data_IF_422797018598
#
_entry.id   IF_422797018598
#
_cell.length_a   1.000
_cell.length_b   1.000
_cell.length_c   1.000
_cell.angle_alpha   90.00
_cell.angle_beta   90.00
_cell.angle_gamma   90.00
#
_symmetry.space_group_name_H-M   'P 1'
#
loop_
_entity.id
_entity.type
_entity.pdbx_description
1 polymer ?
#
# COMPACT_ATOMS: atom_id res chain seq x y z
N UNK A 1 -34.94 -18.33 9.76
CA UNK A 1 -33.52 -18.14 9.11
C UNK A 1 -32.68 -17.90 10.25
N UNK A 2 -32.64 -18.62 11.10
CA UNK A 2 -31.74 -17.71 12.31
C UNK A 2 -31.04 -19.08 12.80
N UNK A 3 -31.05 -20.16 12.20
CA UNK A 3 -29.96 -21.03 12.60
C UNK A 3 -28.63 -21.16 11.84
N UNK A 4 -28.41 -20.65 10.98
CA UNK A 4 -27.43 -20.19 9.94
C UNK A 4 -26.31 -19.54 10.67
N UNK A 5 -26.66 -18.83 11.69
CA UNK A 5 -25.67 -17.73 12.64
C UNK A 5 -24.99 -18.33 13.35
N UNK A 6 -25.41 -19.76 13.93
CA UNK A 6 -24.59 -20.49 14.90
C UNK A 6 -23.78 -21.68 14.62
N UNK A 7 -23.64 -21.57 13.12
CA UNK A 7 -22.78 -23.07 12.22
C UNK A 7 -21.32 -22.66 12.99
N UNK A 8 -20.20 -23.25 13.85
CA UNK A 8 -19.15 -23.04 14.35
C UNK A 8 -18.32 -22.91 13.00
N UNK A 9 -17.09 -22.08 13.20
CA UNK A 9 -16.32 -21.87 11.84
C UNK A 9 -15.35 -23.17 11.92
N UNK A 10 -15.59 -24.09 11.02
CA UNK A 10 -14.62 -25.27 11.25
C UNK A 10 -13.41 -25.01 10.25
N UNK A 11 -11.78 -25.13 10.37
CA UNK A 11 -11.14 -25.35 9.74
C UNK A 11 -11.33 -25.66 8.41
N UNK A 12 -10.44 -25.07 7.35
CA UNK A 12 -10.66 -25.43 6.21
C UNK A 12 -12.39 -25.31 5.44
N UNK A 13 -12.85 -24.70 6.47
CA UNK A 13 -13.94 -24.11 5.67
C UNK A 13 -14.00 -23.09 5.16
N UNK A 14 -15.37 -22.66 4.08
CA UNK A 14 -15.28 -21.56 3.61
C UNK A 14 -15.89 -20.30 4.48
N UNK A 15 -16.42 -20.57 5.47
CA UNK A 15 -16.78 -19.22 6.47
C UNK A 15 -15.12 -18.92 6.97
N UNK A 16 -14.13 -20.11 7.26
CA UNK A 16 -13.18 -19.68 7.92
C UNK A 16 -11.96 -18.93 6.86
N UNK A 17 -11.66 -18.89 5.39
CA UNK A 17 -11.69 -18.12 4.60
C UNK A 17 -11.84 -17.05 4.53
N UNK A 18 -12.96 -16.89 4.58
CA UNK A 18 -13.91 -15.87 4.80
C UNK A 18 -13.46 -14.77 5.71
N UNK A 19 -13.18 -15.53 7.20
CA UNK A 19 -12.82 -14.84 8.40
C UNK A 19 -11.36 -14.29 8.08
N UNK A 20 -10.55 -15.25 7.66
CA UNK A 20 -9.19 -14.90 7.56
C UNK A 20 -8.75 -13.67 6.75
N UNK A 21 -9.45 -14.15 5.38
CA UNK A 21 -9.55 -12.25 4.51
C UNK A 21 -9.55 -11.42 4.99
N UNK A 22 -10.60 -11.16 5.91
CA UNK A 22 -11.29 -10.21 6.29
C UNK A 22 -10.64 -9.69 8.04
N UNK A 23 -10.18 -10.58 8.64
CA UNK A 23 -9.24 -9.88 9.64
C UNK A 23 -7.79 -9.52 9.16
N UNK A 24 -6.66 -10.69 7.82
CA UNK A 24 -5.62 -10.39 8.16
C UNK A 24 -5.75 -9.52 6.86
N UNK A 25 -6.66 -9.53 6.08
CA UNK A 25 -6.25 -8.68 4.54
C UNK A 25 -5.55 -6.77 4.58
N UNK A 26 -6.21 -6.04 5.95
CA UNK A 26 -5.51 -5.23 6.17
C UNK A 26 -3.95 -5.64 6.18
N UNK A 27 -3.61 -6.31 7.08
CA UNK A 27 -1.76 -6.26 7.38
C UNK A 27 -1.81 -6.90 6.44
N UNK A 28 -2.05 -7.71 4.96
CA UNK A 28 -1.25 -8.45 4.29
C UNK A 28 -0.83 -7.08 3.17
N UNK A 29 -1.94 -6.06 3.30
CA UNK A 29 -2.12 -4.76 2.53
C UNK A 29 -0.78 -4.64 2.85
N UNK A 30 -0.20 -4.30 3.73
CA UNK A 30 1.18 -3.76 4.05
C UNK A 30 2.20 -4.36 3.50
N UNK A 31 2.45 -5.82 2.92
CA UNK A 31 3.60 -6.89 2.62
C UNK A 31 3.77 -6.29 1.75
N UNK A 32 3.59 -5.77 0.57
CA UNK A 32 4.17 -4.91 -1.07
C UNK A 32 4.75 -3.56 -0.41
N UNK A 33 3.76 -3.03 0.02
CA UNK A 33 5.09 -1.70 0.40
C UNK A 33 5.54 -1.16 1.51
N UNK A 34 5.66 -2.57 2.06
CA UNK A 34 6.69 -2.38 3.33
C UNK A 34 8.10 -3.04 2.69
N UNK A 35 7.99 -3.99 1.42
CA UNK A 35 9.31 -4.66 0.54
C UNK A 35 9.73 -3.54 -0.27
N UNK A 36 8.87 -2.62 -0.73
CA UNK A 36 8.86 -1.68 -1.72
C UNK A 36 10.08 -0.58 -0.73
N UNK A 37 9.58 -0.47 0.77
CA UNK A 37 10.28 0.37 1.22
C UNK A 37 11.85 0.10 1.81
N UNK A 38 11.77 -1.49 1.84
CA UNK A 38 13.03 -1.78 2.38
C UNK A 38 13.86 -2.14 1.23
N UNK A 39 13.49 -2.14 -0.07
CA UNK A 39 14.23 -2.18 -1.25
C UNK A 39 14.81 -0.74 -1.45
N UNK A 40 13.95 0.53 -1.20
CA UNK A 40 14.01 1.51 -1.70
C UNK A 40 15.11 2.17 -0.90
N UNK A 41 15.35 1.87 0.84
CA UNK A 41 16.11 2.03 1.63
C UNK A 41 17.69 1.47 1.54
N UNK A 42 17.70 0.11 0.67
CA UNK A 42 18.74 -0.35 0.46
C UNK A 42 19.30 0.08 -0.73
N UNK A 43 18.42 0.87 -1.45
CA UNK A 43 19.20 1.25 -2.68
C UNK A 43 19.77 2.61 -2.68
N UNK A 44 19.00 3.66 -1.98
CA UNK A 44 19.51 4.90 -1.40
C UNK A 44 20.52 5.12 -0.58
N UNK A 45 20.57 3.96 0.16
CA UNK A 45 21.72 4.24 1.58
C UNK A 45 22.99 4.36 0.95
N UNK A 46 23.79 5.13 1.15
CA UNK A 46 25.31 4.94 0.68
C UNK A 46 25.38 4.98 -0.68
N UNK A 47 24.10 5.40 -1.66
CA UNK A 47 24.78 5.46 -3.15
C UNK A 47 24.97 6.84 -3.72
N UNK A 48 25.84 6.85 -4.31
CA UNK A 48 26.42 7.70 -5.48
C UNK A 48 26.13 7.62 -6.69
N UNK A 49 25.50 6.33 -7.06
CA UNK A 49 24.73 6.08 -8.25
C UNK A 49 23.40 7.16 -8.96
N UNK A 50 23.59 7.74 -9.65
CA UNK A 50 21.84 7.88 -10.22
C UNK A 50 20.92 7.04 -10.50
N UNK A 51 21.20 6.09 -11.06
CA UNK A 51 20.33 4.85 -11.73
C UNK A 51 19.51 4.27 -9.99
N UNK A 52 20.28 3.62 -9.04
CA UNK A 52 20.25 3.51 -7.85
C UNK A 52 19.12 4.49 -7.36
N UNK A 53 19.40 6.05 -7.36
CA UNK A 53 18.97 7.33 -6.95
C UNK A 53 17.71 7.14 -7.19
N UNK A 54 17.18 7.05 -8.88
CA UNK A 54 16.50 7.13 -9.40
C UNK A 54 15.43 5.76 -8.58
N UNK A 55 15.40 4.59 -8.67
CA UNK A 55 14.84 3.27 -8.66
C UNK A 55 14.51 3.61 -7.14
N UNK A 56 15.60 3.84 -6.31
CA UNK A 56 14.91 3.77 -4.61
C UNK A 56 14.04 4.62 -4.45
N UNK A 57 14.20 5.95 -5.20
CA UNK A 57 13.60 7.10 -5.11
C UNK A 57 11.73 6.45 -5.50
N UNK A 58 11.11 5.63 -7.04
CA UNK A 58 10.74 5.71 -7.12
C UNK A 58 9.71 4.25 -6.12
N UNK A 59 10.38 3.30 -5.80
CA UNK A 59 10.31 2.56 -4.78
C UNK A 59 10.09 3.26 -3.30
N UNK A 60 10.35 4.28 -2.67
CA UNK A 60 9.99 5.11 -1.62
C UNK A 60 8.54 5.65 -2.03
N UNK A 61 8.06 5.90 -3.06
CA UNK A 61 7.36 6.66 -3.25
C UNK A 61 5.72 5.76 -3.36
N UNK A 62 6.31 4.45 -4.17
CA UNK A 62 5.42 3.62 -4.17
C UNK A 62 5.15 2.99 -2.41
N UNK A 63 6.17 2.63 -1.63
CA UNK A 63 5.66 2.42 -0.47
C UNK A 63 5.11 3.54 0.36
N UNK A 64 5.49 4.70 0.06
CA UNK A 64 5.05 6.01 1.20
C UNK A 64 4.30 6.78 -0.13
N UNK A 65 3.66 6.40 -0.44
CA UNK A 65 2.57 7.68 -1.34
C UNK A 65 2.33 8.78 -0.91
N UNK A 66 2.09 9.08 0.37
CA UNK A 66 1.96 10.26 0.91
C UNK A 66 2.90 11.19 1.23
N UNK A 67 4.21 10.78 0.87
CA UNK A 67 5.42 11.20 1.24
C UNK A 67 5.40 12.96 0.27
N UNK A 68 5.10 13.61 -0.80
CA UNK A 68 4.96 14.38 -1.71
C UNK A 68 4.10 15.65 -0.97
N UNK A 69 2.80 15.38 0.12
CA UNK A 69 2.39 15.70 0.73
C UNK A 69 3.39 16.73 1.74
N UNK A 70 4.13 16.23 2.44
CA UNK A 70 5.28 16.02 2.92
C UNK A 70 6.09 16.81 2.78
N UNK A 71 6.34 17.23 1.62
CA UNK A 71 7.18 18.43 0.46
C UNK A 71 8.53 17.36 0.49
N UNK A 72 8.95 16.60 -0.60
CA UNK A 72 9.77 15.57 -1.05
C UNK A 72 10.68 16.60 -1.97
N UNK A 73 12.24 16.21 -1.51
CA UNK A 73 12.54 15.19 -0.18
C UNK A 73 12.08 15.86 1.09
N UNK A 74 11.93 15.20 2.07
CA UNK A 74 11.08 15.62 3.28
C UNK A 74 12.08 16.43 4.07
N UNK A 75 11.85 17.89 3.66
CA UNK A 75 12.67 19.10 4.17
C UNK A 75 12.12 19.23 5.48
N UNK A 76 12.26 18.53 6.60
CA UNK A 76 12.28 18.50 7.79
C UNK A 76 12.34 17.12 8.46
N UNK A 77 12.10 17.80 9.87
CA UNK A 77 12.64 16.72 10.77
C UNK A 77 11.80 15.53 11.24
N UNK A 78 12.46 14.94 11.97
CA UNK A 78 11.51 13.33 12.19
C UNK A 78 10.05 13.14 12.70
N UNK A 79 9.66 14.05 12.85
CA UNK A 79 8.31 14.15 12.68
C UNK A 79 7.38 14.21 11.18
N UNK A 80 8.08 14.69 10.27
CA UNK A 80 7.51 14.56 9.00
C UNK A 80 7.42 13.36 8.44
N UNK A 81 8.51 12.65 8.55
CA UNK A 81 8.69 11.26 8.10
C UNK A 81 7.70 10.70 8.97
N UNK A 82 7.30 10.48 10.16
CA UNK A 82 6.66 10.12 11.11
C UNK A 82 5.02 9.97 10.68
N UNK A 83 5.07 11.26 9.96
CA UNK A 83 3.39 11.17 9.06
C UNK A 83 3.23 11.09 8.15
N UNK A 84 3.91 10.80 7.32
CA UNK A 84 4.46 10.40 5.95
C UNK A 84 4.16 8.74 6.21
N UNK A 85 4.73 8.18 6.90
CA UNK A 85 4.96 6.59 7.33
C UNK A 85 3.62 6.11 8.08
N UNK A 86 3.26 6.91 8.70
CA UNK A 86 1.69 6.54 9.57
C UNK A 86 0.47 6.65 8.62
N UNK A 87 0.04 7.92 7.81
CA UNK A 87 -0.76 8.17 6.90
C UNK A 87 -0.53 7.42 5.49
N UNK A 88 0.91 6.84 4.92
CA UNK A 88 0.73 5.65 4.06
C UNK A 88 0.26 4.30 4.61
N UNK A 89 1.10 4.23 5.69
CA UNK A 89 0.66 2.44 6.61
C UNK A 89 -1.06 2.81 6.80
N UNK A 90 -1.59 3.74 6.99
CA UNK A 90 -3.24 3.99 7.14
C UNK A 90 -3.91 3.77 5.83
N UNK A 91 -3.32 4.34 4.48
CA UNK A 91 -3.86 4.27 3.21
C UNK A 91 -3.74 2.76 2.85
N UNK A 92 -2.72 1.76 2.67
CA UNK A 92 -2.20 0.60 2.17
C UNK A 92 -2.76 -0.30 3.54
N UNK A 93 -3.85 -0.05 4.63
CA UNK A 93 -4.25 -1.13 5.63
C UNK A 93 -5.61 -0.78 5.10
N UNK A 94 -6.04 0.42 4.86
CA UNK A 94 -7.29 0.80 4.28
C UNK A 94 -8.02 -0.10 2.63
N UNK A 95 -6.64 0.54 1.78
CA UNK A 95 -6.93 -0.63 0.73
C UNK A 95 -7.26 -2.03 1.19
N UNK A 96 -6.10 -2.81 1.65
CA UNK A 96 -6.14 -4.05 2.19
C UNK A 96 -7.43 -4.54 2.93
N UNK A 97 -8.17 -3.38 3.75
CA UNK A 97 -9.56 -3.69 4.05
C UNK A 97 -10.71 -3.53 3.26
N UNK A 98 -10.64 -2.83 2.17
CA UNK A 98 -11.27 -2.33 0.79
C UNK A 98 -11.45 -3.63 0.45
N UNK A 99 -10.05 -4.24 0.02
CA UNK A 99 -9.93 -5.77 -1.09
C UNK A 99 -10.59 -6.81 -0.07
N UNK A 100 -10.27 -6.76 1.23
CA UNK A 100 -10.92 -8.26 2.02
C UNK A 100 -12.56 -7.92 1.86
N UNK A 101 -13.44 -7.06 2.28
CA UNK A 101 -14.64 -6.39 2.26
C UNK A 101 -15.45 -6.97 0.72
N UNK A 102 -14.35 -6.59 -0.60
CA UNK A 102 -14.58 -7.06 -1.93
C UNK A 102 -14.38 -8.28 -2.64
N UNK A 103 -13.16 -8.93 -2.00
CA UNK A 103 -13.27 -10.14 -2.17
C UNK A 103 -14.61 -11.07 -1.38
N UNK A 104 -14.86 -10.77 -0.42
CA UNK A 104 -15.66 -11.86 0.62
C UNK A 104 -17.12 -11.31 0.20
N UNK A 105 -17.60 -10.99 -0.60
CA UNK A 105 -18.82 -10.58 -0.96
C UNK A 105 -19.08 -11.58 -2.25
N UNK A 106 -18.17 -11.92 -2.72
CA UNK A 106 -18.38 -13.09 -3.36
C UNK A 106 -18.61 -14.33 -2.99
N UNK A 107 -19.16 -15.09 -3.73
CA UNK A 107 -19.98 -16.87 -3.39
C UNK A 107 -18.28 -17.42 -2.90
N UNK A 108 -17.01 -17.69 -4.47
CA UNK A 108 -15.52 -18.01 -3.86
C UNK A 108 -15.32 -17.02 -3.24
N UNK A 109 -14.59 -17.75 -2.18
CA UNK A 109 -13.54 -16.76 -1.39
C UNK A 109 -12.11 -17.11 -1.07
N UNK A 110 -11.18 -16.06 -1.64
CA UNK A 110 -10.00 -17.09 -1.81
C UNK A 110 -8.66 -15.75 -1.17
N UNK A 111 -7.77 -16.11 -1.42
CA UNK A 111 -6.41 -15.17 -1.09
C UNK A 111 -6.21 -14.79 -2.37
N UNK A 112 -6.44 -15.44 -3.51
CA UNK A 112 -6.32 -14.71 -5.25
C UNK A 112 -6.90 -13.49 -5.29
N UNK A 113 -8.40 -13.50 -5.13
CA UNK A 113 -8.91 -13.04 -5.45
C UNK A 113 -9.37 -11.72 -4.51
N UNK A 114 -8.41 -11.88 -3.14
CA UNK A 114 -8.26 -10.38 -2.82
C UNK A 114 -7.13 -10.04 -3.04
N UNK A 115 -6.03 -10.40 -3.95
CA UNK A 115 -4.91 -10.24 -4.35
C UNK A 115 -4.97 -9.61 -5.35
N UNK A 116 -6.54 -10.10 -6.32
CA UNK A 116 -6.76 -9.33 -7.33
C UNK A 116 -7.11 -7.70 -7.10
N UNK A 117 -8.20 -8.01 -6.10
CA UNK A 117 -8.98 -6.63 -5.48
C UNK A 117 -7.65 -5.40 -5.48
N UNK A 118 -6.88 -6.13 -4.20
CA UNK A 118 -5.93 -5.17 -3.68
C UNK A 118 -4.96 -4.65 -4.87
N UNK A 119 -4.61 -5.02 -6.05
CA UNK A 119 -3.76 -4.94 -6.78
C UNK A 119 -4.14 -4.41 -7.93
N UNK A 120 -5.74 -3.66 -8.31
CA UNK A 120 -6.69 -2.83 -8.92
C UNK A 120 -6.49 -1.80 -7.77
N UNK A 121 -6.61 -1.44 -6.77
CA UNK A 121 -6.70 -0.59 -5.88
C UNK A 121 -5.43 -0.04 -5.59
N UNK A 122 -4.36 -0.89 -5.40
CA UNK A 122 -3.37 -0.54 -5.47
C UNK A 122 -2.32 0.49 -6.80
N UNK A 123 -2.39 -0.30 -7.80
CA UNK A 123 -2.10 0.32 -9.20
C UNK A 123 -2.93 1.89 -9.16
N UNK A 124 -4.25 2.10 -8.71
CA UNK A 124 -4.31 3.85 -9.14
C UNK A 124 -3.76 4.45 -7.87
N UNK A 125 -3.47 4.10 -6.78
CA UNK A 125 -2.58 4.83 -5.51
C UNK A 125 -1.57 5.33 -6.49
N UNK A 126 -0.40 4.14 -6.79
CA UNK A 126 0.75 4.44 -7.65
C UNK A 126 0.87 5.00 -9.03
N UNK A 127 -0.22 5.08 -9.56
CA UNK A 127 0.02 5.77 -10.55
C UNK A 127 -0.68 7.44 -10.38
N UNK A 128 -1.13 8.09 -9.21
CA UNK A 128 -1.46 8.74 -8.79
C UNK A 128 -0.34 9.44 -8.11
N UNK A 129 0.62 8.78 -7.42
CA UNK A 129 1.60 9.32 -7.14
C UNK A 129 2.62 9.59 -7.28
N UNK A 130 2.85 8.87 -8.28
CA UNK A 130 4.05 8.88 -9.62
C UNK A 130 3.62 10.01 -10.39
N UNK A 131 2.57 10.13 -10.84
CA UNK A 131 1.80 11.36 -11.89
C UNK A 131 1.92 12.68 -10.84
N UNK A 132 1.50 12.43 -9.70
CA UNK A 132 1.42 14.08 -9.00
C UNK A 132 2.93 14.18 -8.94
N UNK A 133 3.86 13.59 -8.64
CA UNK A 133 5.20 13.87 -8.72
C UNK A 133 6.08 14.19 -10.06
N UNK A 134 5.57 13.43 -10.94
CA UNK A 134 5.74 13.67 -12.70
C UNK A 134 5.70 15.19 -12.72
N UNK A 135 4.16 15.33 -12.42
CA UNK A 135 3.75 16.97 -12.23
C UNK A 135 4.26 18.09 -11.61
N UNK A 136 4.71 17.84 -10.40
CA UNK A 136 5.74 18.41 -9.39
C UNK A 136 6.91 18.92 -9.94
N UNK A 137 7.44 17.72 -10.48
CA UNK A 137 8.94 18.19 -11.11
C UNK A 137 9.04 19.26 -12.31
N UNK A 138 7.79 18.66 -13.26
CA UNK A 138 7.75 19.96 -14.00
C UNK A 138 7.62 21.35 -13.71
N UNK A 139 6.97 21.42 -12.92
CA UNK A 139 6.29 22.64 -12.35
C UNK A 139 7.03 23.00 -11.55
N UNK A 140 8.44 22.72 -10.97
CA UNK A 140 9.50 23.27 -10.38
C UNK A 140 10.12 23.51 -11.04
N UNK A 141 10.76 22.65 -12.29
CA UNK A 141 11.72 22.91 -13.17
C UNK A 141 11.35 24.51 -14.22
N UNK A 142 10.13 24.81 -14.37
CA UNK A 142 9.95 25.95 -14.94
C UNK A 142 9.63 27.16 -14.40
N UNK A 143 10.07 27.16 -13.02
CA UNK A 143 9.86 28.11 -12.25
C UNK A 143 11.51 28.19 -11.58
N UNK A 144 12.11 27.39 -12.07
CA UNK A 144 13.81 27.66 -11.67
C UNK A 144 14.88 28.32 -13.15
#
# INVERSE_FOLDING_TARGET
MSDLARVPIVPDGVRYHRFMVRRNGPLMGLTIPFACGVLALLLLTGSESTWRGVLGFVLAIMALPTLPLMGIPVMGGAVRWLLAIVSSALVWALIGFVAARRSTSRVATSWPEWRREWRRLAVGVWVGALLGIGVAATLLSVSL
#
